data_IF_340802666024
#
_entry.id   IF_340802666024
#
_cell.length_a   1.000
_cell.length_b   1.000
_cell.length_c   1.000
_cell.angle_alpha   90.00
_cell.angle_beta   90.00
_cell.angle_gamma   90.00
#
_symmetry.space_group_name_H-M   'P 1'
#
loop_
_entity.id
_entity.type
_entity.pdbx_description
1 polymer ?
#
# COMPACT_ATOMS: atom_id res chain seq x y z
N UNK A 1 1.72 11.29 -45.75
CA UNK A 1 1.11 10.45 -44.70
C UNK A 1 0.98 11.91 -43.43
N UNK A 2 -0.07 12.10 -43.20
CA UNK A 2 -1.12 13.30 -41.91
C UNK A 2 -0.77 12.31 -40.79
N UNK A 3 0.22 12.62 -39.78
CA UNK A 3 0.44 12.39 -38.19
C UNK A 3 -0.66 13.01 -37.63
N UNK A 4 -1.13 12.89 -36.55
CA UNK A 4 -1.72 13.72 -35.95
C UNK A 4 -1.25 13.06 -33.89
N UNK A 5 -1.07 14.06 -33.44
CA UNK A 5 -0.60 13.92 -32.15
C UNK A 5 -1.67 13.84 -31.31
N UNK A 6 -2.18 12.90 -30.86
CA UNK A 6 -3.46 11.67 -29.70
C UNK A 6 -2.56 12.45 -28.49
N UNK A 7 -3.61 13.52 -28.18
CA UNK A 7 -3.14 14.44 -26.33
C UNK A 7 -4.56 14.29 -25.50
N UNK A 8 -5.46 13.42 -25.78
CA UNK A 8 -6.68 13.40 -25.08
C UNK A 8 -7.53 11.63 -25.62
N UNK A 9 -7.98 11.45 -24.47
CA UNK A 9 -8.65 10.18 -24.59
C UNK A 9 -10.27 10.48 -25.01
N UNK A 10 -10.29 9.33 -26.53
CA UNK A 10 -11.35 9.71 -27.30
C UNK A 10 -11.84 8.91 -28.41
N UNK A 11 -13.09 8.42 -28.97
CA UNK A 11 -13.01 8.18 -30.10
C UNK A 11 -12.78 8.88 -31.33
N UNK A 12 -11.51 8.69 -32.12
CA UNK A 12 -10.88 9.64 -33.17
C UNK A 12 -11.36 8.94 -34.25
N UNK A 13 -12.30 9.84 -35.47
CA UNK A 13 -13.17 9.50 -36.37
C UNK A 13 -12.45 10.32 -37.37
N UNK A 14 -11.74 9.47 -38.46
CA UNK A 14 -11.50 10.04 -40.05
C UNK A 14 -12.79 9.63 -40.64
N UNK A 15 -12.96 10.93 -41.54
CA UNK A 15 -13.42 11.42 -42.73
C UNK A 15 -12.93 11.62 -43.79
N UNK A 16 -13.53 10.77 -44.90
CA UNK A 16 -12.79 11.31 -46.21
C UNK A 16 -13.81 11.43 -47.53
N UNK A 17 -13.97 12.34 -48.21
CA UNK A 17 -14.79 12.82 -48.54
C UNK A 17 -14.51 12.69 -50.38
N UNK A 18 -14.80 11.64 -50.59
CA UNK A 18 -14.51 11.50 -52.04
C UNK A 18 -15.66 12.23 -53.14
N UNK A 19 -15.68 12.64 -54.35
CA UNK A 19 -16.60 13.32 -55.45
C UNK A 19 -18.29 13.00 -55.34
N UNK A 20 -18.15 11.76 -55.09
CA UNK A 20 -19.59 11.18 -55.09
C UNK A 20 -20.06 10.63 -53.46
N UNK A 21 -19.13 10.38 -52.57
CA UNK A 21 -18.89 9.32 -51.59
C UNK A 21 -18.42 9.56 -50.28
N UNK A 22 -18.73 9.72 -49.09
CA UNK A 22 -18.41 9.29 -47.96
C UNK A 22 -17.81 8.53 -46.93
N UNK A 23 -16.55 7.71 -47.09
CA UNK A 23 -16.51 7.43 -46.15
C UNK A 23 -15.70 7.58 -44.60
N UNK A 24 -16.04 7.06 -43.79
CA UNK A 24 -15.28 6.74 -42.51
C UNK A 24 -14.69 5.34 -41.84
N UNK A 25 -13.83 5.82 -40.89
CA UNK A 25 -13.03 4.85 -39.86
C UNK A 25 -13.05 6.04 -38.72
N UNK A 26 -12.97 4.84 -37.44
CA UNK A 26 -12.99 5.53 -36.48
C UNK A 26 -11.62 4.71 -35.20
N UNK A 27 -11.05 5.11 -34.77
CA UNK A 27 -10.84 4.17 -33.33
C UNK A 27 -10.71 5.12 -31.96
N UNK A 28 -11.09 4.13 -31.16
CA UNK A 28 -10.93 4.25 -29.57
C UNK A 28 -9.72 4.89 -28.83
N UNK A 29 -9.15 5.62 -28.31
CA UNK A 29 -7.76 5.36 -27.59
C UNK A 29 -7.76 6.14 -26.19
N UNK A 30 -7.45 5.65 -25.43
CA UNK A 30 -7.30 5.60 -24.15
C UNK A 30 -5.99 5.83 -23.46
N UNK A 31 -5.88 7.34 -23.21
CA UNK A 31 -4.52 7.97 -22.82
C UNK A 31 -4.87 7.94 -21.86
N UNK A 32 -3.43 7.53 -20.49
CA UNK A 32 -3.49 7.81 -19.11
C UNK A 32 -2.08 8.79 -18.25
N UNK A 33 -3.24 9.78 -17.82
CA UNK A 33 -2.49 10.93 -16.92
C UNK A 33 -1.63 10.11 -16.28
N UNK A 34 -0.04 10.93 -15.91
CA UNK A 34 0.46 10.29 -14.99
C UNK A 34 0.25 10.88 -13.53
N UNK A 35 0.49 9.91 -12.73
CA UNK A 35 -0.21 10.07 -11.27
C UNK A 35 0.38 11.14 -10.68
N UNK A 36 -0.42 12.34 -9.81
CA UNK A 36 0.19 13.49 -9.76
C UNK A 36 0.72 13.57 -8.06
N UNK A 37 0.31 12.46 -7.35
CA UNK A 37 0.96 12.10 -5.58
C UNK A 37 0.37 11.16 -5.08
N UNK A 38 1.30 10.61 -4.25
CA UNK A 38 1.17 9.33 -3.35
C UNK A 38 1.24 9.63 -2.33
N UNK A 39 0.56 9.95 -1.25
CA UNK A 39 0.56 10.50 0.04
C UNK A 39 0.86 9.04 1.37
N UNK A 40 1.58 8.93 1.86
CA UNK A 40 1.70 7.79 3.34
C UNK A 40 1.22 8.39 4.48
N UNK A 41 0.06 8.32 5.07
CA UNK A 41 -0.09 8.24 6.52
C UNK A 41 0.15 7.05 6.91
N UNK A 42 0.07 7.79 8.39
CA UNK A 42 0.66 6.94 9.56
C UNK A 42 -0.66 6.96 10.49
N UNK A 43 -1.83 5.89 11.37
CA UNK A 43 -2.66 5.74 12.03
C UNK A 43 -1.79 5.23 13.11
N UNK A 44 -1.84 5.99 14.19
CA UNK A 44 -1.51 5.03 15.49
C UNK A 44 -2.76 5.15 16.35
N UNK A 45 -2.96 3.57 16.23
CA UNK A 45 -4.22 3.28 16.99
C UNK A 45 -4.27 2.82 18.45
N UNK A 46 -3.61 3.52 18.86
CA UNK A 46 -3.28 3.02 20.06
C UNK A 46 -1.89 4.15 20.72
N UNK A 47 -1.61 4.99 22.30
CA UNK A 47 -0.81 5.85 22.73
C UNK A 47 0.35 4.27 23.02
N UNK A 48 -0.34 3.31 23.66
CA UNK A 48 0.53 2.37 24.30
C UNK A 48 0.80 1.12 23.24
N UNK A 49 0.36 0.96 22.14
CA UNK A 49 0.84 -0.34 21.13
C UNK A 49 1.22 0.88 19.68
N UNK A 50 2.37 1.22 19.52
CA UNK A 50 2.71 1.86 17.97
C UNK A 50 2.31 0.70 17.08
N UNK A 51 1.14 0.41 16.56
CA UNK A 51 0.36 0.07 15.37
C UNK A 51 0.26 0.81 14.45
N UNK A 52 0.93 0.54 13.18
CA UNK A 52 0.84 1.63 12.15
C UNK A 52 0.33 0.77 10.57
N UNK A 53 -0.65 2.03 10.21
CA UNK A 53 -1.19 1.19 9.13
C UNK A 53 -0.70 2.54 7.84
N UNK A 54 -0.25 2.16 6.80
CA UNK A 54 0.71 3.11 5.62
C UNK A 54 -1.05 2.67 4.49
N UNK A 55 -1.40 3.77 4.20
CA UNK A 55 -2.31 3.70 2.93
C UNK A 55 -1.83 4.34 1.76
N UNK A 56 -2.15 4.71 0.38
CA UNK A 56 -2.24 5.27 -0.71
C UNK A 56 -3.12 6.04 -0.99
N UNK A 57 -3.09 7.58 -1.64
CA UNK A 57 -3.56 8.39 -2.23
C UNK A 57 -3.59 8.39 -3.62
N UNK A 58 -4.29 8.21 -4.81
CA UNK A 58 -3.87 8.62 -5.59
C UNK A 58 -4.74 8.36 -6.83
N UNK A 59 -4.99 9.29 -7.93
CA UNK A 59 -5.39 9.02 -8.52
C UNK A 59 -5.50 7.93 -10.11
N UNK A 60 -6.21 7.27 -10.16
CA UNK A 60 -5.67 6.00 -11.09
C UNK A 60 -4.62 5.48 -11.07
N UNK A 61 -4.48 4.93 -9.90
CA UNK A 61 -3.57 3.92 -9.64
C UNK A 61 -3.88 2.34 -9.57
N UNK A 62 -3.01 1.28 -10.04
CA UNK A 62 -3.75 -0.07 -10.59
C UNK A 62 -3.31 -0.60 -9.72
N UNK A 63 -1.82 -0.65 -9.50
CA UNK A 63 -0.82 -1.78 -8.82
C UNK A 63 0.38 -0.95 -7.96
N UNK A 64 0.72 -1.31 -6.61
CA UNK A 64 1.79 -0.54 -5.76
C UNK A 64 2.94 -1.66 -5.74
N UNK A 65 3.66 -1.42 -4.99
CA UNK A 65 5.37 -1.54 -4.79
C UNK A 65 5.62 -0.93 -4.01
N UNK A 66 5.89 -1.89 -2.64
CA UNK A 66 6.22 -1.02 -1.55
C UNK A 66 7.95 -1.73 -1.36
N UNK A 67 8.69 -0.47 -0.07
CA UNK A 67 10.06 -0.66 -0.51
C UNK A 67 10.28 -0.23 1.05
N UNK A 68 11.29 -1.47 1.57
CA UNK A 68 11.35 -1.00 3.22
C UNK A 68 13.10 -0.71 3.14
N UNK A 69 13.69 0.12 3.37
CA UNK A 69 14.91 0.56 3.42
C UNK A 69 15.66 0.87 2.10
N UNK A 70 14.63 1.59 1.02
CA UNK A 70 14.86 1.19 -0.73
C UNK A 70 15.11 -0.20 -1.25
N UNK A 71 14.78 -1.24 -0.23
CA UNK A 71 14.84 -2.45 -1.19
C UNK A 71 13.47 -3.19 -1.00
N UNK A 72 12.87 -3.38 -1.86
CA UNK A 72 11.60 -3.46 -2.88
C UNK A 72 11.36 -5.23 -1.90
N UNK A 73 9.82 -4.75 -1.81
CA UNK A 73 9.11 -6.18 -0.55
C UNK A 73 8.64 -6.60 -1.80
N UNK A 74 8.74 -8.02 -2.04
CA UNK A 74 8.26 -9.21 -2.22
C UNK A 74 6.79 -9.32 -2.02
N UNK A 75 5.75 -9.42 -3.07
CA UNK A 75 4.77 -9.91 -2.48
C UNK A 75 3.54 -8.58 -2.77
N UNK A 76 4.37 -7.22 -1.93
CA UNK A 76 3.82 -6.10 -1.64
C UNK A 76 2.95 -5.31 -2.66
N UNK A 77 1.61 -5.53 -3.06
CA UNK A 77 1.16 -4.93 -4.45
C UNK A 77 -0.05 -4.41 -3.52
N UNK A 78 -0.54 -4.09 -2.62
CA UNK A 78 -1.70 -4.08 -1.80
C UNK A 78 -1.74 -1.85 -2.13
N UNK A 79 -2.57 -1.29 -1.93
CA UNK A 79 -2.98 0.23 -1.70
C UNK A 79 -2.90 0.18 -0.56
N UNK A 80 -2.83 -0.57 0.61
CA UNK A 80 -2.54 -0.55 1.63
C UNK A 80 -1.43 -1.44 2.37
N UNK A 81 -0.81 -1.20 3.61
CA UNK A 81 0.33 -1.66 4.32
C UNK A 81 0.17 -2.47 5.89
N UNK A 82 0.32 -3.25 6.65
CA UNK A 82 0.25 -2.67 7.87
C UNK A 82 1.89 -3.46 8.43
N UNK A 83 3.01 -2.03 8.57
CA UNK A 83 4.36 -2.41 9.06
C UNK A 83 4.31 -3.21 10.16
N UNK A 84 5.61 -4.22 10.26
CA UNK A 84 5.68 -5.21 11.14
C UNK A 84 7.30 -5.04 11.92
N UNK A 85 8.00 -4.46 11.02
CA UNK A 85 9.07 -4.22 11.13
C UNK A 85 9.88 -2.57 11.46
N UNK A 86 10.80 -1.98 11.78
CA UNK A 86 11.10 -0.55 12.16
C UNK A 86 11.78 -0.48 10.77
N UNK A 87 11.99 1.01 10.66
CA UNK A 87 12.40 0.73 9.03
C UNK A 87 11.78 2.06 7.90
N UNK A 88 12.19 2.95 7.28
CA UNK A 88 11.71 3.57 6.05
C UNK A 88 11.08 3.06 5.12
N UNK A 89 9.64 3.29 5.16
CA UNK A 89 9.02 3.22 4.02
C UNK A 89 8.56 4.01 3.16
N UNK A 90 8.75 3.60 1.75
CA UNK A 90 8.28 4.23 0.49
C UNK A 90 7.33 3.60 -0.37
N UNK A 91 6.32 3.57 -1.64
CA UNK A 91 5.69 2.83 -2.15
C UNK A 91 5.69 3.47 -4.09
N UNK A 92 5.76 2.91 -4.81
CA UNK A 92 5.55 3.34 -5.95
C UNK A 92 4.02 2.39 -6.38
N UNK A 93 3.73 3.51 -6.91
CA UNK A 93 2.06 3.27 -7.32
C UNK A 93 2.29 3.28 -8.98
N UNK A 94 1.64 2.42 -9.57
CA UNK A 94 1.26 2.45 -11.35
C UNK A 94 0.34 2.50 -12.13
N UNK A 95 -0.32 3.43 -13.10
CA UNK A 95 -1.59 3.51 -13.38
C UNK A 95 -1.33 2.19 -14.57
N UNK A 96 -2.73 1.51 -15.03
CA UNK A 96 -2.60 0.59 -16.13
C UNK A 96 -1.99 0.77 -17.14
N UNK A 97 -1.06 2.09 -17.71
CA UNK A 97 -0.20 1.95 -18.65
C UNK A 97 1.04 1.72 -18.09
N UNK A 98 1.29 1.61 -17.05
CA UNK A 98 2.55 1.54 -16.07
C UNK A 98 3.50 2.42 -15.52
N UNK A 99 2.60 3.98 -15.97
CA UNK A 99 3.66 4.40 -15.35
C UNK A 99 3.45 4.99 -14.01
N UNK A 100 4.88 4.86 -13.39
CA UNK A 100 5.30 4.97 -12.03
C UNK A 100 5.12 6.18 -11.62
N UNK A 101 4.55 6.43 -9.48
CA UNK A 101 5.18 7.79 -9.35
C UNK A 101 5.44 7.14 -7.86
N UNK A 102 6.27 7.32 -7.28
CA UNK A 102 7.09 6.68 -5.44
C UNK A 102 6.25 8.14 -4.78
N UNK A 103 5.96 7.72 -3.23
CA UNK A 103 5.84 8.81 -2.86
C UNK A 103 7.11 9.17 -1.54
N UNK A 104 6.88 10.19 -1.11
CA UNK A 104 8.06 10.33 -0.08
C UNK A 104 8.09 9.67 1.10
N UNK A 105 9.48 9.15 1.41
CA UNK A 105 9.78 7.64 2.70
C UNK A 105 9.06 8.40 3.79
N UNK A 106 8.66 8.02 4.83
CA UNK A 106 8.17 7.80 5.80
C UNK A 106 8.77 6.77 7.25
N UNK A 107 9.66 7.22 8.19
CA UNK A 107 10.29 6.40 8.77
C UNK A 107 9.37 5.81 10.00
N UNK A 108 9.08 4.55 9.82
CA UNK A 108 8.07 3.80 11.10
C UNK A 108 8.71 2.83 12.37
N UNK A 109 8.54 3.34 13.55
CA UNK A 109 9.04 3.00 14.62
C UNK A 109 8.35 2.09 15.25
N UNK A 110 8.62 0.59 15.25
CA UNK A 110 8.05 -0.37 15.46
C UNK A 110 8.63 -0.61 16.64
N UNK A 111 7.91 -0.62 17.82
CA UNK A 111 8.49 -0.65 19.49
C UNK A 111 8.12 -2.32 19.11
N UNK A 112 9.18 -3.33 19.93
CA UNK A 112 9.05 -4.57 19.70
C UNK A 112 8.39 -5.19 21.19
N UNK A 113 8.30 -4.53 22.01
CA UNK A 113 7.60 -4.51 23.29
C UNK A 113 6.29 -4.26 23.08
N UNK A 114 5.48 -3.78 22.31
CA UNK A 114 4.16 -3.05 21.94
C UNK A 114 3.59 -4.03 21.31
N UNK A 115 4.01 -5.28 20.78
CA UNK A 115 3.57 -6.44 20.24
C UNK A 115 3.10 -7.57 21.17
N UNK A 116 2.20 -7.85 21.49
CA UNK A 116 1.81 -9.32 22.42
C UNK A 116 2.39 -10.43 21.66
N UNK A 117 3.20 -11.30 22.14
CA UNK A 117 3.31 -12.58 22.25
C UNK A 117 3.94 -13.49 23.39
N UNK A 118 3.38 -15.16 23.15
CA UNK A 118 4.09 -15.66 23.88
C UNK A 118 4.90 -16.64 23.69
N UNK A 119 6.07 -17.12 24.70
CA UNK A 119 7.06 -17.61 24.36
C UNK A 119 6.95 -19.46 25.33
N UNK A 120 6.58 -19.86 24.69
CA UNK A 120 6.00 -21.24 25.44
C UNK A 120 8.26 -21.65 26.11
N UNK A 121 7.88 -21.86 27.15
CA UNK A 121 9.56 -22.46 27.33
C UNK A 121 9.23 -24.18 27.77
N UNK A 122 10.12 -25.03 27.82
CA UNK A 122 9.60 -26.02 28.80
C UNK A 122 10.94 -26.42 29.86
N UNK A 123 11.01 -27.43 30.64
CA UNK A 123 11.27 -27.58 31.83
C UNK A 123 11.55 -26.13 32.72
N UNK A 124 11.24 -26.14 33.64
CA UNK A 124 9.71 -26.49 33.70
C UNK A 124 8.46 -25.63 32.44
N UNK A 125 7.57 -25.92 32.49
CA UNK A 125 6.55 -25.40 31.01
C UNK A 125 5.87 -24.12 31.71
N UNK A 126 6.32 -23.24 30.84
CA UNK A 126 5.96 -21.75 31.19
C UNK A 126 5.73 -20.78 30.18
N UNK A 127 4.47 -20.22 30.13
CA UNK A 127 4.57 -19.04 29.24
C UNK A 127 5.08 -17.53 29.71
N UNK A 128 5.83 -17.18 28.99
CA UNK A 128 6.41 -16.10 29.16
C UNK A 128 6.21 -14.60 28.09
N UNK A 129 5.57 -14.02 28.84
CA UNK A 129 5.02 -12.18 28.00
C UNK A 129 6.47 -11.85 27.62
N UNK A 130 6.80 -10.83 26.43
CA UNK A 130 7.60 -9.55 26.26
C UNK A 130 7.48 -8.54 27.32
N UNK A 131 8.42 -7.62 27.73
CA UNK A 131 8.67 -6.58 28.82
C UNK A 131 6.97 -5.63 28.67
N UNK A 132 5.98 -4.94 29.64
CA UNK A 132 5.40 -4.32 29.74
C UNK A 132 4.52 -4.47 30.94
N UNK A 133 3.87 -2.80 31.08
CA UNK A 133 3.68 -2.18 32.56
C UNK A 133 3.00 -3.19 32.86
N UNK A 134 2.07 -3.94 32.43
CA UNK A 134 1.07 -4.80 33.44
C UNK A 134 0.95 -6.29 32.50
N UNK A 135 0.31 -6.87 32.96
CA UNK A 135 -0.50 -8.24 32.04
C UNK A 135 -1.41 -8.76 32.70
N UNK A 136 -2.71 -9.33 32.21
CA UNK A 136 -3.86 -9.82 32.15
C UNK A 136 -3.55 -11.40 31.73
N UNK A 137 -3.42 -12.26 32.57
CA UNK A 137 -3.31 -13.75 32.53
C UNK A 137 -4.69 -14.50 31.98
N UNK A 138 -5.09 -14.98 30.80
CA UNK A 138 -6.35 -16.25 31.12
C UNK A 138 -6.17 -17.46 30.33
N UNK A 139 -7.26 -17.84 31.15
CA UNK A 139 -7.01 -19.60 30.68
C UNK A 139 -8.61 -19.57 30.35
N UNK A 140 -8.79 -20.13 28.71
CA UNK A 140 -10.12 -20.41 28.32
C UNK A 140 -11.02 -19.21 28.30
N UNK A 141 -10.83 -18.15 27.81
CA UNK A 141 -11.05 -16.73 28.32
C UNK A 141 -11.51 -16.28 30.26
N UNK A 142 -10.64 -17.27 31.26
CA UNK A 142 -11.10 -16.93 32.60
C UNK A 142 -9.88 -16.38 33.12
N UNK A 143 -10.06 -14.92 33.40
CA UNK A 143 -8.84 -14.24 34.18
C UNK A 143 -8.08 -15.29 35.37
N UNK A 144 -6.85 -15.55 35.56
CA UNK A 144 -6.26 -16.08 36.28
C UNK A 144 -5.89 -14.86 37.39
N UNK A 145 -6.19 -15.99 38.56
CA UNK A 145 -6.33 -14.79 39.62
C UNK A 145 -4.74 -14.38 40.11
N UNK A 146 -4.65 -13.35 40.54
CA UNK A 146 -3.15 -12.58 41.14
C UNK A 146 -2.34 -13.02 39.85
N UNK A 147 -2.61 -12.07 38.75
CA UNK A 147 -1.87 -12.17 37.63
C UNK A 147 -1.28 -10.86 37.04
N UNK A 148 -1.41 -9.73 38.30
CA UNK A 148 -1.10 -8.16 37.88
C UNK A 148 0.31 -8.17 38.50
#
# INVERSE_FOLDING_TARGET
>A
MYNVALVDSGKYSLVVHAPNDTLSAFIQVKVFKSPEKITLYTQTQSTCAKEYQLFTKGDSLYSYQWYLNAKRMLGAADSTWKPSVTGVYSVTGFNAAGCGISSSPVYVDIDPDSIPFLTRLKNPTRLQAPLAQSYYWFVDNYLVAGSN
#
